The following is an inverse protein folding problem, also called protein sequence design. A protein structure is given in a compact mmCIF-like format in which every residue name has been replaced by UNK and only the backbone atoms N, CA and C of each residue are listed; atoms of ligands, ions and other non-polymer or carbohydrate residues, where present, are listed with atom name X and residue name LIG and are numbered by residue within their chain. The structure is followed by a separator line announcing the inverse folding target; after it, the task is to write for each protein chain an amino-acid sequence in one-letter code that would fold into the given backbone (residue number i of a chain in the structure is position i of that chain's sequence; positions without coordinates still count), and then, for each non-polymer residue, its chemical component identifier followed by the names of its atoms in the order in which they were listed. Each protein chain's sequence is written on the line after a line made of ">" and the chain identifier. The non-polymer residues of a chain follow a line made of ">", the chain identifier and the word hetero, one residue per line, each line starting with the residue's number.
data_IF_186261194972
#
_entry.id   IF_186261194972
#
_cell.length_a   1.000
_cell.length_b   1.000
_cell.length_c   1.000
_cell.angle_alpha   90.00
_cell.angle_beta   90.00
_cell.angle_gamma   90.00
#
_symmetry.space_group_name_H-M   'P 1'
#
loop_
_entity.id
_entity.type
_entity.pdbx_description
1 polymer ?
#
# COMPACT_ATOMS: atom_id res chain seq x y z
N UNK A 1 -39.45 53.09 -16.12
CA UNK A 1 -38.78 51.47 -16.39
C UNK A 1 -39.88 50.52 -16.50
N UNK A 2 -39.38 50.19 -17.30
CA UNK A 2 -40.29 48.88 -17.72
C UNK A 2 -39.81 47.55 -16.56
N UNK A 3 -41.05 46.91 -15.94
CA UNK A 3 -40.67 46.00 -15.27
C UNK A 3 -40.92 44.49 -16.02
N UNK A 4 -39.36 43.61 -16.02
CA UNK A 4 -39.93 42.79 -16.72
C UNK A 4 -39.54 41.37 -16.04
N UNK A 5 -40.23 40.30 -15.86
CA UNK A 5 -40.60 39.38 -14.92
C UNK A 5 -39.23 38.56 -14.71
N UNK A 6 -38.98 38.08 -13.84
CA UNK A 6 -37.41 37.33 -14.38
C UNK A 6 -38.10 35.98 -15.18
N UNK A 7 -39.32 35.62 -15.12
CA UNK A 7 -39.67 34.25 -16.32
C UNK A 7 -39.28 34.74 -17.35
N UNK A 8 -39.92 36.18 -17.60
CA UNK A 8 -39.11 36.72 -18.91
C UNK A 8 -38.19 36.84 -19.79
N UNK A 9 -37.01 36.98 -18.86
CA UNK A 9 -35.48 37.02 -19.49
C UNK A 9 -35.14 35.87 -20.17
N UNK A 10 -34.37 36.70 -21.06
CA UNK A 10 -33.69 35.51 -21.58
C UNK A 10 -32.50 34.31 -21.44
N UNK A 11 -33.11 32.95 -21.70
CA UNK A 11 -31.96 32.05 -20.94
C UNK A 11 -30.57 32.51 -21.23
N UNK A 12 -29.67 32.48 -20.74
CA UNK A 12 -28.10 32.63 -20.42
C UNK A 12 -27.74 31.42 -21.54
N UNK A 13 -26.87 31.69 -22.49
CA UNK A 13 -26.18 30.30 -23.16
C UNK A 13 -24.85 30.16 -22.61
N UNK A 14 -23.91 30.67 -22.16
CA UNK A 14 -23.05 30.80 -20.66
C UNK A 14 -22.82 31.75 -19.50
N UNK A 15 -22.49 31.01 -18.53
CA UNK A 15 -22.03 31.26 -17.53
C UNK A 15 -20.64 32.19 -17.47
N UNK A 16 -19.87 33.62 -16.83
CA UNK A 16 -18.97 33.80 -17.00
C UNK A 16 -19.15 34.24 -15.16
N UNK A 17 -17.92 34.38 -14.85
CA UNK A 17 -17.55 34.46 -13.17
C UNK A 17 -18.32 35.99 -12.88
N UNK A 18 -18.36 36.89 -13.58
CA UNK A 18 -18.85 38.44 -12.90
C UNK A 18 -20.40 38.25 -13.07
N UNK A 19 -20.86 37.47 -13.99
CA UNK A 19 -22.60 37.39 -13.97
C UNK A 19 -23.03 37.04 -12.76
N UNK A 20 -23.88 38.10 -12.56
CA UNK A 20 -24.74 37.58 -11.31
C UNK A 20 -26.43 37.73 -11.21
N UNK A 21 -26.67 37.20 -9.87
CA UNK A 21 -27.91 36.34 -9.28
C UNK A 21 -28.41 37.80 -8.59
N UNK A 22 -29.61 37.70 -8.52
CA UNK A 22 -30.33 38.50 -7.43
C UNK A 22 -30.47 37.51 -6.33
N UNK A 23 -30.68 38.11 -5.52
CA UNK A 23 -30.87 37.34 -3.96
C UNK A 23 -31.21 38.29 -3.18
N UNK A 24 -32.32 37.85 -1.65
CA UNK A 24 -32.72 38.48 -1.11
C UNK A 24 -32.13 38.31 0.07
N UNK A 25 -31.43 39.30 1.03
CA UNK A 25 -30.76 38.58 1.91
C UNK A 25 -31.24 38.62 3.17
N UNK A 26 -31.49 37.89 3.87
CA UNK A 26 -32.64 37.65 4.96
C UNK A 26 -32.19 38.57 5.94
N UNK A 27 -31.15 38.38 6.68
CA UNK A 27 -30.90 39.47 7.69
C UNK A 27 -31.42 41.29 7.57
N UNK A 28 -31.10 41.68 6.40
CA UNK A 28 -31.38 42.82 5.68
C UNK A 28 -32.73 43.05 4.96
N UNK A 29 -33.68 41.81 4.71
CA UNK A 29 -34.75 42.32 4.11
C UNK A 29 -34.46 43.01 2.42
N UNK A 30 -33.33 43.11 2.13
CA UNK A 30 -32.89 44.02 0.77
C UNK A 30 -32.29 42.94 -0.31
N UNK A 31 -32.61 43.06 -1.85
CA UNK A 31 -32.21 42.59 -2.97
C UNK A 31 -30.98 43.02 -2.85
N UNK A 32 -30.15 41.98 -3.34
CA UNK A 32 -28.23 42.07 -3.35
C UNK A 32 -28.08 41.50 -4.34
N UNK A 33 -27.21 41.21 -5.42
CA UNK A 33 -26.38 40.91 -6.47
C UNK A 33 -25.33 39.96 -5.68
N UNK A 34 -25.44 38.86 -6.34
CA UNK A 34 -24.34 37.68 -5.89
C UNK A 34 -23.50 37.10 -7.22
N UNK A 35 -22.36 37.43 -7.30
CA UNK A 35 -21.90 36.90 -8.52
C UNK A 35 -21.45 35.26 -8.53
N UNK A 36 -21.84 34.83 -9.64
CA UNK A 36 -21.17 33.52 -9.88
C UNK A 36 -20.02 33.12 -9.22
N UNK A 37 -19.39 33.71 -9.74
CA UNK A 37 -17.60 33.67 -9.06
C UNK A 37 -17.82 33.67 -7.51
N UNK A 38 -18.70 34.57 -6.36
CA UNK A 38 -19.15 33.89 -4.64
C UNK A 38 -20.07 33.17 -4.40
N UNK A 39 -20.88 32.93 -5.69
CA UNK A 39 -21.92 31.46 -5.35
C UNK A 39 -20.48 30.07 -5.34
N UNK A 40 -20.08 30.01 -6.25
CA UNK A 40 -19.06 28.80 -7.02
C UNK A 40 -17.06 28.80 -5.81
N UNK A 41 -17.11 30.14 -5.19
CA UNK A 41 -15.51 30.30 -4.68
C UNK A 41 -16.12 29.90 -2.92
N UNK A 42 -15.79 28.58 -3.10
CA UNK A 42 -16.15 28.56 -0.96
C UNK A 42 -17.41 28.05 -1.03
N UNK A 43 -17.88 27.63 -1.49
CA UNK A 43 -19.43 27.73 -0.95
C UNK A 43 -19.65 26.70 0.18
N UNK A 44 -20.36 26.83 1.24
CA UNK A 44 -21.03 25.68 2.14
C UNK A 44 -22.37 25.07 2.11
N UNK A 45 -22.11 23.96 1.88
CA UNK A 45 -23.60 23.78 1.45
C UNK A 45 -23.69 22.60 2.42
N UNK A 46 -24.60 22.88 3.09
CA UNK A 46 -25.41 21.20 4.36
C UNK A 46 -26.22 20.34 3.18
N UNK A 47 -24.81 19.10 3.89
CA UNK A 47 -25.87 17.87 2.66
C UNK A 47 -26.23 18.03 0.98
N UNK A 48 -24.93 18.31 0.24
CA UNK A 48 -25.15 18.66 -0.64
C UNK A 48 -25.52 17.67 -1.38
N UNK A 49 -26.96 16.85 -2.49
CA UNK A 49 -27.08 16.26 -3.02
C UNK A 49 -25.65 16.30 -4.40
N UNK A 50 -25.26 16.06 -4.51
CA UNK A 50 -24.32 15.57 -5.97
C UNK A 50 -24.57 14.78 -6.90
N UNK A 51 -25.11 15.25 -7.69
CA UNK A 51 -25.64 14.19 -8.66
C UNK A 51 -24.33 13.01 -9.68
N UNK A 52 -24.39 12.64 -10.57
CA UNK A 52 -23.50 11.77 -10.79
C UNK A 52 -22.24 13.30 -11.09
N UNK A 53 -21.08 12.40 -11.23
CA UNK A 53 -20.15 13.48 -10.97
C UNK A 53 -19.49 12.93 -12.09
N UNK A 54 -19.41 13.63 -13.35
CA UNK A 54 -18.77 12.52 -14.48
C UNK A 54 -17.27 12.88 -14.70
N UNK A 55 -16.50 13.62 -14.12
CA UNK A 55 -15.29 14.91 -14.00
C UNK A 55 -15.05 16.14 -12.76
N UNK A 56 -13.63 15.27 -12.19
CA UNK A 56 -13.67 16.14 -10.76
C UNK A 56 -12.66 16.01 -9.99
N UNK A 57 -11.88 16.74 -9.62
CA UNK A 57 -10.47 16.21 -8.80
C UNK A 57 -11.16 17.13 -7.40
N UNK A 58 -11.46 15.87 -6.45
CA UNK A 58 -11.56 16.08 -4.60
C UNK A 58 -10.33 15.94 -4.20
N UNK A 59 -9.32 16.39 -4.65
CA UNK A 59 -8.40 16.18 -3.93
C UNK A 59 -7.63 16.87 -2.49
N UNK A 60 -8.80 18.26 -2.18
CA UNK A 60 -8.74 18.43 -1.33
C UNK A 60 -9.81 18.09 -0.05
N UNK A 61 -10.63 17.19 -0.24
CA UNK A 61 -11.53 16.31 0.42
C UNK A 61 -11.10 15.71 1.48
N UNK A 62 -11.58 15.99 2.53
CA UNK A 62 -11.09 15.32 4.17
C UNK A 62 -12.57 14.82 4.26
N UNK A 63 -12.72 14.08 4.47
CA UNK A 63 -14.16 12.88 4.81
C UNK A 63 -13.53 12.20 6.12
N UNK A 64 -14.01 12.16 7.00
CA UNK A 64 -14.35 11.24 8.30
C UNK A 64 -14.79 9.94 8.37
N UNK A 65 -15.57 9.79 7.35
CA UNK A 65 -16.74 8.80 7.23
C UNK A 65 -17.15 8.86 5.34
N UNK A 66 -16.55 8.28 4.75
CA UNK A 66 -16.50 7.99 2.90
C UNK A 66 -17.02 6.78 2.87
N UNK A 67 -18.23 6.73 2.53
CA UNK A 67 -18.93 5.67 2.42
C UNK A 67 -19.03 4.97 0.70
N UNK A 68 -17.95 4.83 0.09
CA UNK A 68 -17.36 4.10 -1.02
C UNK A 68 -18.29 2.95 -1.67
N UNK A 69 -19.08 2.86 -2.21
CA UNK A 69 -19.99 1.66 -3.21
C UNK A 69 -19.19 1.40 -3.90
N UNK A 70 -18.24 0.24 -4.73
CA UNK A 70 -17.98 -0.11 -5.51
C UNK A 70 -16.76 0.81 -6.37
N UNK A 71 -15.64 1.05 -5.37
CA UNK A 71 -14.68 1.89 -6.00
C UNK A 71 -13.25 1.13 -6.69
N UNK A 72 -13.74 2.00 -7.95
CA UNK A 72 -12.08 1.91 -8.72
C UNK A 72 -11.10 2.34 -7.65
N UNK A 73 -10.36 1.82 -7.57
CA UNK A 73 -8.87 2.78 -6.72
C UNK A 73 -8.18 2.14 -7.86
N UNK A 74 -7.60 3.42 -8.59
CA UNK A 74 -6.05 3.11 -9.44
C UNK A 74 -5.27 3.16 -7.89
N UNK A 75 -3.80 3.48 -8.24
CA UNK A 75 -2.80 3.57 -7.57
C UNK A 75 -3.19 4.11 -6.03
N UNK A 76 -3.19 3.52 -5.08
CA UNK A 76 -3.67 4.05 -4.30
C UNK A 76 -2.48 4.67 -3.44
N UNK A 77 -1.97 5.51 -2.61
CA UNK A 77 -0.73 6.02 -2.67
C UNK A 77 -1.24 6.55 -0.62
N UNK A 78 -0.72 5.79 0.07
CA UNK A 78 -0.70 5.91 1.65
C UNK A 78 0.41 5.06 2.60
N UNK A 79 0.09 5.99 3.82
CA UNK A 79 0.99 5.10 5.02
C UNK A 79 0.33 4.03 5.41
N UNK A 80 -1.13 3.53 5.63
CA UNK A 80 -1.54 2.39 5.65
C UNK A 80 -2.82 1.90 5.13
N UNK A 81 -3.37 1.11 5.30
CA UNK A 81 -4.91 0.38 4.74
C UNK A 81 -5.41 -0.40 5.42
N UNK A 82 -5.89 0.03 6.17
CA UNK A 82 -6.75 -0.89 7.33
C UNK A 82 -7.85 -2.09 6.39
N UNK A 83 -8.20 -3.03 6.37
CA UNK A 83 -9.44 -3.44 5.70
C UNK A 83 -9.99 -4.56 7.44
N UNK A 84 -11.51 -4.24 7.35
CA UNK A 84 -11.88 -5.65 8.18
C UNK A 84 -12.42 -6.65 7.68
N UNK A 85 -12.22 -7.08 6.59
CA UNK A 85 -12.56 -8.17 5.73
C UNK A 85 -11.66 -8.28 4.67
N UNK A 86 -11.59 -9.62 4.10
CA UNK A 86 -10.36 -10.39 3.46
C UNK A 86 -10.08 -9.10 2.18
N UNK A 87 -8.83 -9.40 1.63
CA UNK A 87 -7.86 -8.53 0.89
C UNK A 87 -7.67 -9.68 -0.37
N UNK A 88 -8.39 -9.27 -1.06
CA UNK A 88 -8.42 -10.74 -2.32
C UNK A 88 -7.40 -10.02 -3.35
N UNK A 89 -7.18 -10.78 -4.28
CA UNK A 89 -6.38 -10.48 -5.81
C UNK A 89 -7.33 -11.51 -6.64
N UNK A 90 -8.31 -11.21 -7.94
CA UNK A 90 -8.50 -12.25 -8.77
C UNK A 90 -7.61 -12.32 -10.12
N UNK A 91 -6.43 -11.31 -10.15
CA UNK A 91 -5.95 -11.17 -11.17
C UNK A 91 -4.37 -12.15 -10.80
N UNK A 92 -3.94 -11.98 -11.75
CA UNK A 92 -2.68 -13.07 -12.06
C UNK A 92 -1.30 -12.45 -11.27
N UNK A 93 -1.33 -11.01 -10.77
CA UNK A 93 -0.45 -10.67 -10.16
C UNK A 93 -0.10 -10.65 -8.59
N UNK A 94 -1.37 -11.57 -8.30
CA UNK A 94 -1.06 -11.92 -6.60
C UNK A 94 -0.99 -10.24 -5.57
N UNK A 95 -0.78 -11.05 -4.19
CA UNK A 95 -0.58 -10.14 -3.22
C UNK A 95 1.07 -10.58 -3.06
N UNK A 96 1.56 -9.08 -2.77
CA UNK A 96 3.49 -9.09 -2.89
C UNK A 96 4.10 -8.00 -2.07
N UNK A 97 4.96 -7.82 -2.56
CA UNK A 97 6.13 -6.41 -2.13
C UNK A 97 6.50 -6.22 -3.41
N UNK A 98 6.52 -4.75 -3.48
CA UNK A 98 6.74 -4.12 -4.77
C UNK A 98 8.20 -3.71 -4.88
N UNK A 99 8.73 -3.59 -6.14
CA UNK A 99 10.26 -2.98 -6.40
C UNK A 99 10.98 -2.24 -5.49
N UNK A 100 12.08 -2.68 -4.55
CA UNK A 100 12.86 -1.99 -3.81
C UNK A 100 12.81 -2.32 -2.70
N UNK A 101 11.22 -3.44 -2.20
CA UNK A 101 11.68 -4.25 -0.95
C UNK A 101 12.24 -5.40 -0.57
N UNK A 102 12.69 -6.12 -2.15
CA UNK A 102 13.96 -7.01 -2.15
C UNK A 102 15.23 -6.71 -2.14
N UNK A 103 16.25 -7.69 -2.05
CA UNK A 103 17.68 -7.58 -2.10
C UNK A 103 18.07 -9.05 -2.18
N UNK A 104 19.73 -9.26 -2.24
CA UNK A 104 20.15 -10.78 -2.24
C UNK A 104 21.85 -9.83 -1.75
N UNK A 105 22.06 -11.15 -0.46
CA UNK A 105 23.36 -11.44 -0.11
C UNK A 105 23.91 -12.87 -0.38
N UNK A 106 25.00 -12.95 0.06
CA UNK A 106 25.77 -14.41 0.01
C UNK A 106 26.99 -14.54 0.65
N UNK A 107 26.93 -15.76 1.33
CA UNK A 107 27.88 -15.97 2.73
C UNK A 107 28.77 -16.00 2.25
N UNK A 108 30.21 -15.35 3.19
CA UNK A 108 31.19 -15.48 2.38
C UNK A 108 32.34 -16.42 3.12
N UNK A 109 31.99 -17.11 3.79
CA UNK A 109 32.84 -18.02 4.48
C UNK A 109 32.48 -19.62 4.70
N UNK A 110 31.18 -19.29 5.01
CA UNK A 110 30.60 -21.09 5.50
C UNK A 110 29.20 -20.67 5.45
N UNK A 111 28.68 -22.13 4.98
CA UNK A 111 26.93 -22.28 5.60
C UNK A 111 26.48 -21.57 6.85
N UNK A 112 27.40 -21.84 7.74
CA UNK A 112 26.84 -21.31 8.89
C UNK A 112 27.32 -19.46 9.34
N UNK A 113 27.92 -18.95 8.39
CA UNK A 113 28.46 -17.58 8.31
C UNK A 113 26.99 -16.96 8.24
N UNK A 114 26.47 -16.07 9.43
CA UNK A 114 25.99 -15.11 9.53
C UNK A 114 25.64 -13.84 8.12
N UNK A 115 24.46 -13.70 7.85
CA UNK A 115 24.35 -12.39 6.50
C UNK A 115 23.65 -11.06 7.09
N UNK A 116 23.88 -10.24 6.63
CA UNK A 116 23.03 -8.59 6.91
C UNK A 116 22.69 -8.58 5.44
N UNK A 117 20.84 -8.71 5.73
CA UNK A 117 20.14 -7.79 4.96
C UNK A 117 18.79 -7.47 4.63
N UNK A 118 18.79 -6.01 5.43
CA UNK A 118 18.16 -5.13 5.38
C UNK A 118 16.74 -5.02 4.73
N UNK A 119 16.03 -6.02 4.51
CA UNK A 119 15.19 -6.31 3.11
C UNK A 119 13.53 -7.11 3.92
N UNK A 120 12.27 -6.39 3.47
CA UNK A 120 11.32 -6.73 3.56
C UNK A 120 11.15 -8.48 3.16
N UNK A 121 11.78 -8.74 2.07
CA UNK A 121 11.83 -10.02 1.28
C UNK A 121 13.22 -9.77 0.62
N UNK A 122 13.72 -11.29 0.67
CA UNK A 122 15.10 -11.27 -0.23
C UNK A 122 15.63 -12.70 -0.56
N UNK A 123 16.92 -12.86 -1.35
CA UNK A 123 17.21 -13.91 -1.15
C UNK A 123 18.82 -14.27 -1.18
N UNK A 124 19.19 -15.22 0.06
CA UNK A 124 20.54 -15.51 0.40
C UNK A 124 21.15 -16.43 -0.12
N UNK A 125 22.49 -16.56 -0.94
CA UNK A 125 23.10 -17.57 -1.60
C UNK A 125 24.06 -18.10 -0.34
N UNK A 126 23.95 -19.66 -0.66
CA UNK A 126 25.43 -20.33 0.33
C UNK A 126 26.05 -20.17 -0.07
N UNK A 127 27.20 -20.48 1.23
CA UNK A 127 28.64 -20.62 0.39
C UNK A 127 28.69 -21.70 -0.36
N UNK A 128 29.67 -22.09 -0.71
CA UNK A 128 29.75 -22.89 -1.78
C UNK A 128 29.90 -24.23 -0.62
N UNK A 129 29.64 -25.20 -0.80
CA UNK A 129 29.88 -26.88 0.42
C UNK A 129 29.12 -27.48 0.02
N UNK A 130 29.57 -28.99 0.50
CA UNK A 130 28.80 -30.40 0.39
C UNK A 130 27.73 -30.31 1.38
N UNK A 131 26.46 -30.87 0.82
CA UNK A 131 25.41 -30.86 1.64
C UNK A 131 25.45 -31.99 2.95
N UNK A 132 25.15 -31.90 3.72
CA UNK A 132 24.70 -32.62 5.05
C UNK A 132 23.31 -32.85 5.84
N UNK A 133 23.11 -34.12 6.61
CA UNK A 133 22.33 -34.10 7.13
C UNK A 133 21.62 -33.83 8.33
N UNK A 134 23.34 -33.44 8.33
CA UNK A 134 23.74 -32.44 10.10
C UNK A 134 22.95 -31.39 9.90
N UNK A 135 22.13 -30.73 11.09
CA UNK A 135 21.04 -29.68 10.98
C UNK A 135 22.82 -28.20 11.50
N UNK A 136 22.77 -27.30 11.25
CA UNK A 136 23.54 -25.92 11.36
C UNK A 136 22.33 -24.67 11.11
N UNK A 137 23.15 -23.83 11.79
CA UNK A 137 22.32 -22.79 11.82
C UNK A 137 23.38 -21.52 11.54
N UNK A 138 22.27 -20.29 10.99
CA UNK A 138 23.17 -19.14 10.67
C UNK A 138 22.10 -17.75 11.02
N UNK A 139 22.39 -16.89 11.76
CA UNK A 139 21.99 -15.42 11.62
C UNK A 139 21.81 -14.79 10.71
N UNK A 140 20.29 -14.40 10.10
CA UNK A 140 20.07 -13.38 9.09
C UNK A 140 20.03 -11.78 10.25
N UNK A 141 21.07 -11.21 9.88
CA UNK A 141 20.37 -9.58 10.30
C UNK A 141 19.56 -8.98 9.44
N UNK A 142 18.66 -8.26 10.30
CA UNK A 142 17.56 -7.76 9.30
C UNK A 142 16.89 -6.44 10.18
N UNK A 143 17.51 -5.57 9.83
CA UNK A 143 16.60 -4.86 10.72
C UNK A 143 14.98 -4.31 10.44
N UNK A 144 14.43 -4.58 9.28
CA UNK A 144 12.50 -4.41 9.79
C UNK A 144 12.32 -5.09 10.29
N UNK A 145 13.02 -6.80 10.95
CA UNK A 145 12.51 -7.64 11.59
C UNK A 145 12.06 -7.08 13.08
N UNK A 146 10.18 -7.11 13.21
CA UNK A 146 10.38 -7.69 14.75
C UNK A 146 10.22 -9.05 15.44
N UNK A 147 10.32 -8.60 16.78
CA UNK A 147 10.35 -10.45 17.41
C UNK A 147 8.82 -11.00 16.97
N UNK A 148 7.66 -10.28 16.74
CA UNK A 148 6.58 -10.87 16.40
C UNK A 148 6.05 -11.15 14.94
N UNK A 149 6.74 -11.09 14.13
CA UNK A 149 7.36 -11.28 12.95
C UNK A 149 7.08 -12.99 12.63
N UNK A 150 6.56 -13.23 11.46
CA UNK A 150 6.29 -14.72 10.99
C UNK A 150 7.14 -14.46 9.24
N UNK A 151 8.73 -15.16 9.14
CA UNK A 151 9.35 -15.19 7.93
C UNK A 151 8.83 -16.60 7.42
N UNK A 152 8.54 -16.29 5.99
CA UNK A 152 8.39 -17.59 5.39
C UNK A 152 10.00 -17.88 4.42
N UNK A 153 10.53 -18.92 4.56
CA UNK A 153 11.27 -19.06 3.73
C UNK A 153 10.99 -20.49 2.79
N UNK A 154 11.67 -20.11 1.54
CA UNK A 154 11.72 -21.61 0.38
C UNK A 154 12.97 -21.85 0.12
N UNK A 155 13.41 -22.95 -0.99
CA UNK A 155 14.06 -23.04 -1.77
C UNK A 155 14.19 -22.44 -3.28
N UNK A 156 14.83 -21.78 -3.34
CA UNK A 156 14.82 -21.14 -4.77
C UNK A 156 15.58 -21.87 -5.58
N UNK A 157 16.73 -22.43 -5.59
CA UNK A 157 17.91 -22.85 -6.66
C UNK A 157 18.35 -23.93 -5.77
N UNK A 158 19.13 -24.64 -6.09
CA UNK A 158 20.27 -26.11 -5.75
C UNK A 158 19.77 -27.38 -6.30
N UNK A 159 20.84 -28.26 -6.30
CA UNK A 159 20.67 -29.44 -6.70
C UNK A 159 20.16 -30.19 -5.66
N UNK A 160 20.61 -30.33 -4.10
CA UNK A 160 20.19 -31.28 -3.29
C UNK A 160 18.53 -30.33 -2.86
N UNK A 161 17.95 -31.54 -2.13
CA UNK A 161 16.50 -30.91 -1.33
C UNK A 161 16.96 -30.59 0.46
N UNK A 162 16.56 -29.30 0.83
CA UNK A 162 16.79 -28.61 1.88
C UNK A 162 15.10 -28.61 2.38
N UNK A 163 15.51 -29.29 3.87
CA UNK A 163 15.27 -28.45 5.07
C UNK A 163 15.25 -27.72 5.62
N UNK A 164 14.59 -26.55 5.74
CA UNK A 164 14.40 -25.26 5.97
C UNK A 164 13.14 -24.84 7.00
N UNK A 165 14.26 -24.35 8.22
CA UNK A 165 13.35 -23.95 9.93
C UNK A 165 13.47 -22.34 9.96
N UNK A 166 12.74 -21.39 10.10
CA UNK A 166 13.07 -20.28 11.35
C UNK A 166 13.25 -20.62 12.77
N UNK A 167 14.03 -20.93 13.27
CA UNK A 167 14.64 -20.85 14.71
C UNK A 167 14.29 -20.63 15.61
N UNK A 168 14.29 -18.75 15.33
CA UNK A 168 14.64 -17.87 16.28
C UNK A 168 14.22 -16.66 15.47
N UNK A 169 13.31 -15.76 15.85
CA UNK A 169 12.65 -14.60 15.42
C UNK A 169 12.95 -13.91 16.78
N UNK A 170 13.71 -12.50 16.40
CA UNK A 170 14.50 -11.63 17.77
C UNK A 170 14.13 -9.84 16.40
N UNK A 171 14.14 -9.02 17.56
CA UNK A 171 14.04 -7.65 16.83
C UNK A 171 15.50 -7.45 15.83
N UNK A 172 15.22 -7.16 15.05
CA UNK A 172 16.54 -7.01 14.10
C UNK A 172 17.24 -8.44 13.35
N UNK A 173 16.90 -9.43 14.00
CA UNK A 173 16.94 -10.40 12.97
C UNK A 173 16.13 -11.75 13.08
N UNK A 174 17.03 -12.77 12.55
CA UNK A 174 16.26 -14.18 13.07
C UNK A 174 17.49 -15.43 12.00
N UNK A 175 16.94 -16.08 12.88
CA UNK A 175 18.04 -17.89 12.86
C UNK A 175 17.13 -18.76 11.68
N UNK A 176 18.10 -18.95 10.73
CA UNK A 176 17.89 -20.01 9.51
C UNK A 176 18.38 -21.21 9.86
N UNK A 177 17.90 -22.82 10.03
CA UNK A 177 18.29 -23.94 10.66
C UNK A 177 17.64 -24.63 9.47
N UNK A 178 18.96 -24.69 8.97
CA UNK A 178 19.14 -26.11 7.11
C UNK A 178 20.14 -27.55 7.96
N UNK A 179 19.43 -28.20 7.05
CA UNK A 179 19.87 -29.46 6.41
C UNK A 179 19.83 -29.91 4.78
N UNK A 180 20.22 -30.91 4.03
CA UNK A 180 20.16 -31.46 3.09
C UNK A 180 19.04 -32.99 3.64
N UNK A 181 18.15 -33.07 2.79
CA UNK A 181 17.25 -34.75 3.38
C UNK A 181 18.04 -35.78 2.78
N UNK A 182 19.59 -35.51 2.76
CA UNK A 182 20.23 -36.97 1.94
C UNK A 182 21.19 -36.63 1.20
N UNK A 183 21.01 -35.47 0.32
CA UNK A 183 22.38 -34.95 -0.86
C UNK A 183 23.31 -34.49 -0.35
N UNK A 184 24.42 -34.69 -1.40
CA UNK A 184 25.86 -34.49 -0.44
C UNK A 184 26.47 -34.01 -1.63
N UNK A 185 25.84 -33.03 -2.59
CA UNK A 185 26.65 -32.50 -3.52
C UNK A 185 27.08 -30.67 -3.38
N UNK A 186 28.25 -30.41 -3.65
CA UNK A 186 28.96 -28.96 -3.51
C UNK A 186 28.37 -27.99 -4.38
N UNK A 187 27.65 -27.49 -3.75
CA UNK A 187 26.86 -26.21 -4.28
C UNK A 187 26.78 -24.71 -3.71
N UNK A 188 26.17 -24.10 -4.29
CA UNK A 188 25.67 -22.62 -3.80
C UNK A 188 23.98 -22.83 -3.40
N UNK A 189 23.04 -23.14 -3.31
CA UNK A 189 22.33 -22.80 -3.27
C UNK A 189 21.64 -22.11 -2.80
N UNK A 190 20.14 -21.43 -3.13
CA UNK A 190 19.58 -20.08 -3.08
C UNK A 190 18.31 -19.95 -2.55
N UNK A 191 17.98 -19.53 -1.26
CA UNK A 191 16.82 -19.22 -0.54
C UNK A 191 16.34 -17.92 -0.40
N UNK A 192 14.51 -18.03 -0.52
CA UNK A 192 14.28 -16.99 -0.51
C UNK A 192 13.48 -16.76 1.02
N UNK A 193 13.76 -15.41 1.34
CA UNK A 193 12.80 -15.13 2.41
C UNK A 193 11.87 -14.07 2.35
N UNK A 194 10.71 -13.90 3.12
CA UNK A 194 9.61 -12.92 3.22
C UNK A 194 9.31 -12.75 4.89
N UNK A 195 8.80 -11.10 4.96
CA UNK A 195 8.84 -11.06 6.10
C UNK A 195 7.46 -11.17 6.72
N UNK A 196 6.68 -11.23 6.81
CA UNK A 196 5.12 -10.92 7.33
C UNK A 196 4.84 -10.32 8.89
N UNK A 197 5.06 -9.38 8.78
CA UNK A 197 4.75 -8.46 10.02
C UNK A 197 3.51 -8.78 10.63
N UNK A 198 3.82 -9.18 12.29
CA UNK A 198 2.85 -9.80 13.25
C UNK A 198 2.99 -8.95 14.21
N UNK A 199 2.16 -9.12 15.08
CA UNK A 199 1.77 -8.37 16.31
C UNK A 199 1.25 -8.96 17.08
N UNK A 200 1.61 -8.57 18.57
CA UNK A 200 1.14 -9.53 19.81
C UNK A 200 0.12 -9.81 19.89
N UNK A 201 -0.40 -11.00 20.67
CA UNK A 201 -1.76 -11.19 20.82
C UNK A 201 -1.53 -10.51 22.02
#
# INVERSE_FOLDING_TARGET
>A
MATIAISALPVATSQAGADVLPIVQASTSTTKQLSVTALFTSPTFVTPVLGTVTSGNISACTSTSMALVTPVIGAATGTSLAVTSAITSSGTAGIGYATGAGGTVTQATSRTTGVTLNKTTGAITFYSAAGTTVAATFTVTNSTVAATDVIILNQKSGTDLYDLMVTAVAVGSFNITFRTTGGTTTETPVFNFAVIKGVAA
#
